data_IF_800959849894
#
_entry.id   IF_800959849894
#
_cell.length_a   1.000
_cell.length_b   1.000
_cell.length_c   1.000
_cell.angle_alpha   90.00
_cell.angle_beta   90.00
_cell.angle_gamma   90.00
#
_symmetry.space_group_name_H-M   'P 1'
#
loop_
_entity.id
_entity.type
_entity.pdbx_description
1 polymer ?
#
# COMPACT_ATOMS: atom_id res chain seq x y z
N UNK A 1 -16.30 33.62 9.59
CA UNK A 1 -17.37 32.55 10.16
C UNK A 1 -16.81 31.34 10.40
N UNK A 2 -16.28 30.97 11.66
CA UNK A 2 -15.53 29.82 11.81
C UNK A 2 -16.87 28.85 11.65
N UNK A 3 -16.31 27.47 11.21
CA UNK A 3 -17.27 26.31 10.96
C UNK A 3 -17.55 25.75 12.30
N UNK A 4 -18.67 25.35 12.69
CA UNK A 4 -18.66 24.87 14.38
C UNK A 4 -18.24 23.84 14.41
N UNK A 5 -17.46 23.74 15.28
CA UNK A 5 -16.63 22.47 16.05
C UNK A 5 -17.48 21.43 16.04
N UNK A 6 -17.17 20.10 15.76
CA UNK A 6 -18.05 19.20 15.92
C UNK A 6 -18.21 18.36 17.15
N UNK A 7 -19.74 18.14 17.10
CA UNK A 7 -19.89 18.13 18.84
C UNK A 7 -18.67 16.86 19.76
N UNK A 8 -18.06 17.46 20.92
CA UNK A 8 -17.09 16.42 21.24
C UNK A 8 -17.16 15.04 21.27
N UNK A 9 -16.33 13.84 20.92
CA UNK A 9 -17.34 12.47 20.65
C UNK A 9 -17.16 12.42 22.41
N UNK A 10 -18.33 11.47 22.31
CA UNK A 10 -19.00 10.98 23.77
C UNK A 10 -17.48 9.77 24.15
N UNK A 11 -17.22 10.00 25.80
CA UNK A 11 -16.65 9.28 26.69
C UNK A 11 -16.70 7.81 25.96
N UNK A 12 -15.35 6.96 25.98
CA UNK A 12 -15.93 5.52 25.42
C UNK A 12 -15.93 5.14 26.51
N UNK A 13 -17.19 4.40 26.95
CA UNK A 13 -17.57 3.53 27.91
C UNK A 13 -16.89 2.23 27.90
N UNK A 14 -15.88 2.16 29.07
CA UNK A 14 -15.44 0.27 29.00
C UNK A 14 -16.56 -0.37 29.49
N UNK A 15 -17.38 -1.23 28.59
CA UNK A 15 -17.95 -2.59 28.98
C UNK A 15 -17.27 -3.82 30.26
N UNK A 16 -18.47 -3.78 31.45
CA UNK A 16 -18.00 -4.62 32.34
C UNK A 16 -16.49 -3.81 33.21
N UNK A 17 -16.98 -2.29 33.04
CA UNK A 17 -15.87 -1.17 33.73
C UNK A 17 -16.24 -1.44 35.65
N UNK A 18 -17.20 -1.69 36.27
CA UNK A 18 -18.13 -1.75 37.31
C UNK A 18 -17.40 -3.17 37.79
N UNK A 19 -17.45 -4.26 37.54
CA UNK A 19 -17.45 -5.41 37.29
C UNK A 19 -15.85 -5.45 37.55
N UNK A 20 -14.75 -4.99 36.80
CA UNK A 20 -13.58 -5.14 36.57
C UNK A 20 -12.90 -4.00 38.23
N UNK A 21 -13.85 -3.08 38.54
CA UNK A 21 -13.67 -2.45 39.40
C UNK A 21 -13.43 -3.27 41.05
N UNK A 22 -14.63 -3.76 40.94
CA UNK A 22 -14.78 -4.85 42.27
C UNK A 22 -13.66 -6.48 42.65
N UNK A 23 -12.70 -6.19 41.39
CA UNK A 23 -11.88 -7.01 41.20
C UNK A 23 -10.54 -6.78 41.19
N UNK A 24 -10.74 -4.91 41.38
CA UNK A 24 -9.43 -4.02 41.31
C UNK A 24 -8.46 -4.67 42.74
N UNK A 25 -8.65 -4.65 43.91
CA UNK A 25 -8.42 -5.26 45.47
C UNK A 25 -8.16 -6.69 45.26
N UNK A 26 -8.17 -7.28 44.42
CA UNK A 26 -7.93 -8.75 44.90
C UNK A 26 -6.42 -9.25 44.52
N UNK A 27 -5.82 -9.60 45.45
CA UNK A 27 -4.62 -10.12 45.40
C UNK A 27 -4.26 -10.72 44.28
N UNK A 28 -4.77 -12.01 44.09
CA UNK A 28 -4.99 -12.59 42.84
C UNK A 28 -6.24 -13.17 42.25
N UNK A 29 -6.10 -13.40 40.48
CA UNK A 29 -7.65 -13.17 39.90
C UNK A 29 -6.96 -14.67 39.42
N UNK A 30 -8.30 -15.49 39.38
CA UNK A 30 -8.38 -16.51 38.93
C UNK A 30 -8.47 -17.02 37.42
N UNK A 31 -7.83 -17.74 36.56
CA UNK A 31 -7.53 -17.96 34.94
C UNK A 31 -8.73 -17.18 34.83
N UNK A 32 -9.91 -18.02 34.38
CA UNK A 32 -11.23 -17.64 34.13
C UNK A 32 -11.56 -16.20 33.76
N UNK A 33 -11.02 -15.32 35.24
CA UNK A 33 -11.54 -14.11 35.23
C UNK A 33 -10.64 -13.28 34.42
N UNK A 34 -9.56 -13.49 34.36
CA UNK A 34 -8.68 -12.99 33.36
C UNK A 34 -9.27 -13.08 31.72
N UNK A 35 -9.44 -14.37 31.37
CA UNK A 35 -9.58 -14.90 30.23
C UNK A 35 -11.22 -13.97 30.12
N UNK A 36 -11.84 -14.16 30.72
CA UNK A 36 -13.22 -13.14 30.45
C UNK A 36 -13.33 -12.00 30.50
N UNK A 37 -12.73 -10.95 30.94
CA UNK A 37 -12.48 -9.82 31.26
C UNK A 37 -11.09 -9.40 29.88
N UNK A 38 -10.35 -10.74 29.15
CA UNK A 38 -9.61 -9.83 27.75
C UNK A 38 -10.52 -10.29 26.93
N UNK A 39 -11.43 -11.53 26.92
CA UNK A 39 -12.48 -11.66 25.96
C UNK A 39 -13.10 -10.64 25.28
N UNK A 40 -13.98 -10.20 26.53
CA UNK A 40 -15.00 -8.73 26.57
C UNK A 40 -14.23 -7.51 26.05
N UNK A 41 -12.66 -7.16 26.23
CA UNK A 41 -12.29 -6.05 26.20
C UNK A 41 -11.98 -5.89 24.67
N UNK A 42 -11.32 -6.91 24.50
CA UNK A 42 -11.28 -7.46 22.51
C UNK A 42 -12.00 -7.39 21.92
N UNK A 43 -13.46 -7.75 22.20
CA UNK A 43 -14.82 -7.51 21.46
C UNK A 43 -14.81 -6.06 21.30
N UNK A 44 -15.17 -5.41 22.39
CA UNK A 44 -15.12 -4.08 22.44
C UNK A 44 -14.36 -3.10 21.64
N UNK A 45 -13.37 -3.56 21.71
CA UNK A 45 -12.00 -2.91 20.87
C UNK A 45 -12.71 -2.81 19.42
N UNK A 46 -12.65 -4.23 18.94
CA UNK A 46 -13.23 -4.28 17.21
C UNK A 46 -14.48 -3.73 17.38
N UNK A 47 -15.68 -3.61 17.96
CA UNK A 47 -16.56 -2.47 18.04
C UNK A 47 -16.03 -1.31 17.41
N UNK A 48 -15.33 -1.00 18.53
CA UNK A 48 -14.90 0.51 18.41
C UNK A 48 -14.17 0.78 17.22
N UNK A 49 -13.23 -0.07 16.82
CA UNK A 49 -12.32 0.53 15.64
C UNK A 49 -13.54 -0.01 14.10
N UNK A 50 -14.32 -0.78 14.21
CA UNK A 50 -14.91 -1.03 13.41
C UNK A 50 -15.93 -0.29 13.66
N UNK A 51 -16.42 0.87 14.22
CA UNK A 51 -17.44 2.29 14.03
C UNK A 51 -16.85 3.29 13.91
N UNK A 52 -15.59 3.29 14.21
CA UNK A 52 -14.41 4.44 13.51
C UNK A 52 -14.14 3.99 11.79
N UNK A 53 -14.31 2.89 11.73
CA UNK A 53 -13.55 3.11 10.14
C UNK A 53 -15.08 2.91 9.24
N UNK A 54 -16.25 2.67 9.68
CA UNK A 54 -17.65 3.23 9.08
C UNK A 54 -17.71 4.87 9.27
N UNK A 55 -17.42 5.25 10.46
CA UNK A 55 -17.45 6.91 10.42
C UNK A 55 -16.59 7.46 9.11
N UNK A 56 -15.44 7.01 9.10
CA UNK A 56 -14.34 8.10 8.44
C UNK A 56 -15.21 7.73 7.08
N UNK A 57 -15.63 6.44 6.51
CA UNK A 57 -15.63 5.78 4.99
C UNK A 57 -16.94 6.42 4.91
N UNK A 58 -17.51 7.41 5.77
CA UNK A 58 -18.85 8.10 5.28
C UNK A 58 -18.52 9.16 5.52
N UNK A 59 -17.40 9.84 6.39
CA UNK A 59 -17.44 11.41 6.65
C UNK A 59 -16.16 11.86 5.38
N UNK A 60 -15.31 10.70 4.66
CA UNK A 60 -14.21 11.10 3.43
C UNK A 60 -15.07 11.05 2.46
N UNK A 61 -15.96 10.10 1.57
CA UNK A 61 -16.20 11.03 0.45
C UNK A 61 -17.17 12.69 0.76
N UNK A 62 -17.73 12.61 1.67
CA UNK A 62 -18.89 13.54 2.13
C UNK A 62 -17.60 15.27 1.73
N UNK A 63 -16.58 14.85 2.67
CA UNK A 63 -15.64 16.15 2.62
C UNK A 63 -15.01 16.20 1.20
N UNK A 64 -14.54 14.98 0.73
CA UNK A 64 -14.11 14.78 -0.72
C UNK A 64 -15.19 15.71 -1.59
N UNK A 65 -16.30 15.32 -1.72
CA UNK A 65 -17.41 15.54 -2.68
C UNK A 65 -17.09 17.19 -1.93
N UNK A 66 -17.91 17.64 -1.43
CA UNK A 66 -17.51 19.09 -0.81
C UNK A 66 -16.21 19.98 -1.36
N UNK A 67 -14.83 19.16 -0.99
CA UNK A 67 -14.05 20.11 -1.68
C UNK A 67 -13.80 19.46 -3.10
N UNK A 68 -14.30 19.11 -3.63
CA UNK A 68 -14.61 19.18 -5.10
C UNK A 68 -15.65 19.84 -5.69
N UNK A 69 -16.58 19.99 -4.64
CA UNK A 69 -17.64 21.15 -5.23
C UNK A 69 -17.22 22.61 -5.62
N UNK A 70 -16.54 22.97 -4.34
CA UNK A 70 -15.31 23.98 -4.26
C UNK A 70 -14.45 24.46 -4.79
N UNK A 71 -13.72 23.01 -4.97
CA UNK A 71 -12.03 23.24 -5.85
C UNK A 71 -12.44 22.47 -7.27
N UNK A 72 -12.99 21.98 -7.52
CA UNK A 72 -12.77 20.96 -8.36
C UNK A 72 -12.41 21.24 -10.39
N UNK A 73 -12.83 22.59 -9.66
CA UNK A 73 -12.16 23.75 -10.85
C UNK A 73 -10.90 23.73 -10.20
N UNK A 74 -10.13 23.51 -10.98
CA UNK A 74 -8.88 23.85 -10.70
C UNK A 74 -8.76 25.34 -10.28
N UNK A 75 -7.84 26.29 -9.64
CA UNK A 75 -7.44 27.22 -9.95
C UNK A 75 -6.16 27.32 -10.76
N UNK A 76 -7.04 27.35 -12.36
CA UNK A 76 -5.93 28.07 -13.21
C UNK A 76 -6.16 29.20 -12.74
N UNK A 77 -4.56 29.61 -12.67
CA UNK A 77 -4.24 30.72 -12.02
C UNK A 77 -4.78 32.09 -13.63
N UNK A 78 -5.66 32.39 -13.44
CA UNK A 78 -6.12 34.06 -14.36
C UNK A 78 -5.16 34.34 -14.08
N UNK A 79 -3.64 34.35 -14.15
CA UNK A 79 -2.74 35.73 -13.68
C UNK A 79 -2.62 35.84 -15.48
N UNK A 80 -3.80 37.13 -16.02
CA UNK A 80 -3.29 37.90 -17.21
C UNK A 80 -3.37 37.46 -18.25
N UNK A 81 -4.41 36.95 -18.58
CA UNK A 81 -4.25 36.99 -20.09
C UNK A 81 -3.97 37.91 -21.32
N UNK A 82 -3.04 38.27 -22.40
CA UNK A 82 -3.35 39.25 -22.68
C UNK A 82 -3.96 39.20 -23.86
N UNK A 83 -4.95 40.24 -24.39
CA UNK A 83 -5.81 40.39 -25.56
C UNK A 83 -5.26 40.39 -26.83
N UNK A 84 -5.07 38.72 -27.37
CA UNK A 84 -4.61 38.45 -28.61
C UNK A 84 -4.09 37.43 -28.89
N UNK A 85 -5.44 36.40 -29.70
CA UNK A 85 -5.63 35.93 -30.97
C UNK A 85 -7.15 34.94 -30.71
N UNK A 86 -7.74 35.89 -31.08
CA UNK A 86 -9.14 35.94 -32.05
C UNK A 86 -8.50 34.86 -33.20
N UNK A 87 -9.81 34.39 -33.49
CA UNK A 87 -8.78 32.83 -35.02
C UNK A 87 -8.32 31.80 -34.73
N UNK A 88 -8.69 30.52 -34.61
CA UNK A 88 -9.37 29.96 -35.87
C UNK A 88 -10.39 28.60 -35.38
N UNK A 89 -11.66 29.00 -36.44
CA UNK A 89 -12.27 28.08 -36.06
C UNK A 89 -11.57 26.67 -37.42
N UNK A 90 -11.80 25.39 -37.49
CA UNK A 90 -11.24 24.59 -38.16
C UNK A 90 -11.31 23.22 -38.24
N UNK A 91 -12.61 22.56 -38.41
CA UNK A 91 -12.52 21.66 -38.65
C UNK A 91 -11.78 20.12 -39.07
N UNK A 92 -11.70 18.86 -38.49
CA UNK A 92 -10.97 17.93 -39.27
C UNK A 92 -11.37 16.53 -38.30
N UNK A 93 -12.03 15.57 -39.15
CA UNK A 93 -12.23 14.32 -38.62
C UNK A 93 -10.82 13.27 -38.57
N UNK A 94 -10.38 12.74 -38.11
CA UNK A 94 -9.19 11.40 -38.03
C UNK A 94 -9.81 10.44 -36.81
N UNK A 95 -10.83 9.14 -37.87
CA UNK A 95 -10.63 7.74 -37.05
C UNK A 95 -9.65 7.31 -36.63
N UNK A 96 -8.92 6.31 -36.10
CA UNK A 96 -8.27 5.30 -35.74
C UNK A 96 -8.76 4.36 -34.58
N UNK A 97 -8.40 3.39 -34.70
CA UNK A 97 -9.07 1.90 -33.93
C UNK A 97 -7.93 1.79 -32.49
N UNK A 98 -9.09 1.84 -31.16
CA UNK A 98 -8.71 1.47 -29.84
C UNK A 98 -8.93 0.04 -29.84
N UNK A 99 -8.39 -0.87 -29.98
CA UNK A 99 -8.90 -2.14 -29.30
C UNK A 99 -8.68 -2.48 -27.22
N UNK A 100 -9.89 -2.52 -27.20
CA UNK A 100 -10.37 -3.83 -25.60
C UNK A 100 -9.95 -2.74 -24.58
N UNK A 101 -11.18 -2.39 -24.23
CA UNK A 101 -12.05 -3.20 -22.70
C UNK A 101 -11.82 -2.63 -21.96
N UNK A 102 -12.79 -1.76 -21.20
CA UNK A 102 -13.55 -1.69 -20.38
C UNK A 102 -14.95 -1.22 -20.30
N UNK A 103 -15.82 -1.94 -20.34
CA UNK A 103 -17.22 -1.88 -20.61
C UNK A 103 -17.85 -1.67 -18.46
N UNK A 104 -18.60 -0.23 -18.79
CA UNK A 104 -19.29 -0.41 -16.95
C UNK A 104 -18.52 0.78 -16.21
N UNK A 105 -19.19 1.73 -16.66
CA UNK A 105 -19.31 3.29 -15.58
C UNK A 105 -20.72 3.83 -16.37
N UNK A 106 -21.58 4.58 -16.15
CA UNK A 106 -22.05 5.54 -16.68
C UNK A 106 -21.41 6.98 -17.18
N UNK A 107 -21.38 7.66 -18.12
CA UNK A 107 -21.08 8.88 -18.60
C UNK A 107 -21.91 9.87 -17.78
N UNK A 108 -21.09 10.60 -16.98
CA UNK A 108 -21.56 12.08 -16.32
C UNK A 108 -21.63 13.07 -17.70
N UNK A 109 -22.18 14.09 -17.68
CA UNK A 109 -22.49 15.41 -18.90
C UNK A 109 -21.38 15.64 -19.12
N UNK A 110 -20.60 15.99 -20.13
CA UNK A 110 -19.67 17.01 -20.67
C UNK A 110 -19.61 18.29 -20.01
N UNK A 111 -18.66 17.92 -19.05
CA UNK A 111 -18.34 19.32 -18.13
C UNK A 111 -17.42 20.38 -18.96
N UNK A 112 -17.47 21.10 -19.69
CA UNK A 112 -16.39 22.50 -19.64
C UNK A 112 -14.69 22.00 -20.08
N UNK A 113 -14.30 22.24 -21.51
CA UNK A 113 -12.99 22.31 -22.20
C UNK A 113 -12.27 22.84 -21.35
N UNK A 114 -11.81 22.70 -20.10
CA UNK A 114 -10.19 23.02 -19.93
C UNK A 114 -9.50 21.63 -20.00
N UNK A 115 -9.18 21.47 -20.52
CA UNK A 115 -8.06 20.35 -20.74
C UNK A 115 -6.41 21.03 -20.43
N UNK A 116 -6.61 20.29 -19.55
CA UNK A 116 -5.20 19.81 -18.99
C UNK A 116 -3.67 19.98 -19.93
N UNK A 117 -3.02 21.07 -19.71
CA UNK A 117 -2.02 21.23 -20.67
C UNK A 117 -1.14 19.93 -20.93
N UNK A 118 -0.47 19.86 -22.26
CA UNK A 118 0.21 18.99 -22.92
C UNK A 118 1.52 18.67 -21.65
N UNK A 119 2.35 17.33 -22.18
CA UNK A 119 3.63 17.42 -21.00
C UNK A 119 4.36 17.77 -21.61
N UNK A 120 5.20 19.16 -20.63
CA UNK A 120 6.51 19.53 -20.84
C UNK A 120 7.81 18.83 -21.33
N UNK A 121 7.43 17.35 -21.06
CA UNK A 121 8.86 16.90 -21.60
C UNK A 121 9.02 17.41 -23.24
N UNK A 122 10.57 17.15 -23.70
CA UNK A 122 10.24 17.46 -25.35
C UNK A 122 9.73 16.00 -26.14
N UNK A 123 8.96 16.59 -27.07
CA UNK A 123 8.56 15.99 -28.26
C UNK A 123 7.11 14.80 -27.37
N UNK A 124 6.68 15.24 -26.07
CA UNK A 124 5.37 14.42 -25.68
C UNK A 124 4.30 15.23 -25.57
N UNK A 125 3.53 14.16 -26.39
CA UNK A 125 2.00 14.90 -26.39
C UNK A 125 0.65 14.43 -25.29
N UNK A 126 1.53 13.50 -24.28
CA UNK A 126 0.89 12.97 -23.34
C UNK A 126 0.21 14.27 -22.66
N UNK A 127 -1.22 14.25 -21.75
CA UNK A 127 -1.74 14.92 -21.10
C UNK A 127 -1.05 15.20 -19.80
N UNK A 128 -1.00 16.04 -19.21
CA UNK A 128 -0.37 16.67 -17.96
C UNK A 128 -0.89 15.98 -16.93
N UNK A 129 0.09 15.28 -15.78
CA UNK A 129 -1.03 15.10 -14.68
C UNK A 129 -1.51 16.05 -14.08
N UNK A 130 -2.90 16.04 -13.25
CA UNK A 130 -2.89 17.43 -11.97
C UNK A 130 -1.46 17.41 -11.30
N UNK A 131 -1.86 18.79 -11.15
CA UNK A 131 -0.46 19.53 -10.43
C UNK A 131 0.75 19.25 -10.66
N UNK A 132 1.13 18.78 -11.74
CA UNK A 132 2.26 18.68 -12.79
C UNK A 132 1.91 19.44 -13.95
N UNK A 133 3.64 19.53 -14.46
CA UNK A 133 3.39 20.03 -15.75
C UNK A 133 3.85 18.71 -16.86
N UNK A 134 4.13 17.74 -16.31
CA UNK A 134 4.45 16.54 -16.75
C UNK A 134 3.13 15.21 -16.81
N UNK A 135 3.57 14.44 -17.81
CA UNK A 135 2.37 13.54 -17.78
C UNK A 135 3.21 12.22 -16.64
N UNK A 136 2.08 11.05 -16.61
CA UNK A 136 2.77 10.11 -15.59
C UNK A 136 4.53 9.39 -16.36
N UNK A 137 3.89 9.10 -17.34
CA UNK A 137 5.85 8.55 -17.94
C UNK A 137 7.12 9.47 -17.77
N UNK A 138 6.42 10.82 -17.40
CA UNK A 138 7.51 11.90 -17.38
C UNK A 138 7.29 12.47 -16.20
N UNK A 139 6.56 11.83 -14.92
CA UNK A 139 6.10 12.74 -13.78
C UNK A 139 7.55 12.76 -12.87
N UNK A 140 8.60 11.96 -13.13
CA UNK A 140 9.95 12.16 -12.34
C UNK A 140 11.10 13.15 -13.18
N UNK A 141 10.19 13.63 -13.83
CA UNK A 141 11.28 15.26 -14.25
C UNK A 141 10.80 16.45 -13.64
N UNK A 142 9.58 16.12 -13.10
CA UNK A 142 9.44 17.69 -12.66
C UNK A 142 10.20 17.53 -10.99
N UNK A 143 10.42 18.68 -11.01
CA UNK A 143 11.26 19.05 -9.42
C UNK A 143 10.54 18.82 -8.59
N UNK A 144 9.23 19.18 -8.33
CA UNK A 144 8.78 19.34 -7.14
C UNK A 144 7.51 17.92 -6.79
N UNK A 145 8.54 16.91 -7.43
CA UNK A 145 7.62 15.46 -7.77
C UNK A 145 7.88 15.10 -6.23
N UNK A 146 6.67 14.56 -4.72
CA UNK A 146 6.93 14.33 -3.82
C UNK A 146 6.53 12.61 -3.61
N UNK A 147 5.46 11.85 -4.90
CA UNK A 147 4.58 10.99 -4.96
C UNK A 147 5.28 9.85 -5.52
N UNK A 148 5.84 10.45 -6.60
CA UNK A 148 6.73 8.79 -7.13
C UNK A 148 8.08 8.57 -7.28
N UNK A 149 8.63 7.48 -7.09
CA UNK A 149 10.11 7.27 -7.41
C UNK A 149 10.07 6.46 -8.67
N UNK A 150 11.52 6.37 -9.08
CA UNK A 150 11.72 5.27 -9.80
C UNK A 150 11.42 3.70 -9.43
N UNK A 151 11.48 2.84 -10.28
CA UNK A 151 11.25 1.61 -10.11
C UNK A 151 12.55 1.04 -10.08
N UNK A 152 12.90 0.61 -8.82
CA UNK A 152 14.37 0.26 -8.19
C UNK A 152 14.65 -1.55 -8.51
N UNK A 153 13.69 -1.73 -9.67
CA UNK A 153 13.89 -3.05 -9.83
C UNK A 153 15.08 -3.57 -11.13
N UNK A 154 16.69 -3.67 -11.34
CA UNK A 154 17.24 -4.26 -11.78
C UNK A 154 16.99 -4.66 -12.80
N UNK A 155 17.16 -3.91 -14.37
CA UNK A 155 16.90 -4.67 -15.34
C UNK A 155 18.16 -5.01 -16.14
N UNK A 156 18.42 -6.45 -16.50
CA UNK A 156 19.71 -6.75 -16.87
C UNK A 156 19.51 -6.89 -18.61
N UNK A 157 19.56 -5.57 -19.06
CA UNK A 157 19.82 -5.30 -20.81
C UNK A 157 20.97 -6.32 -21.18
N UNK A 158 20.77 -7.43 -22.26
CA UNK A 158 21.55 -7.78 -22.87
C UNK A 158 22.72 -6.95 -23.69
N UNK A 159 23.45 -6.60 -23.02
CA UNK A 159 24.73 -6.09 -24.49
C UNK A 159 25.62 -5.29 -23.55
N UNK A 160 25.47 -4.40 -22.62
CA UNK A 160 26.24 -3.72 -22.21
C UNK A 160 27.31 -3.94 -20.75
N UNK A 161 28.50 -4.02 -20.64
CA UNK A 161 29.63 -4.47 -19.36
C UNK A 161 29.19 -4.16 -17.97
N UNK A 162 28.89 -2.73 -18.08
CA UNK A 162 28.83 -1.93 -16.66
C UNK A 162 27.81 -1.25 -17.10
N UNK A 163 26.71 -1.19 -15.93
CA UNK A 163 25.83 -0.28 -15.66
C UNK A 163 24.50 -1.24 -14.91
N UNK A 164 24.38 -1.48 -14.24
CA UNK A 164 22.99 -2.21 -13.41
C UNK A 164 21.81 -1.07 -14.19
N UNK A 165 21.17 -0.97 -15.31
CA UNK A 165 20.19 -0.29 -15.25
C UNK A 165 18.93 -0.38 -14.78
N UNK A 166 18.66 0.29 -13.94
CA UNK A 166 17.07 -0.22 -12.96
C UNK A 166 15.95 0.55 -14.26
N UNK A 167 15.11 0.13 -14.06
CA UNK A 167 13.74 0.32 -14.99
C UNK A 167 13.15 1.32 -14.67
N UNK A 168 13.13 2.18 -13.81
CA UNK A 168 12.83 3.81 -13.94
C UNK A 168 11.50 4.10 -14.57
N UNK A 169 10.80 3.60 -14.39
CA UNK A 169 8.74 3.61 -13.94
C UNK A 169 8.84 4.18 -12.91
N UNK A 170 7.74 5.19 -12.88
CA UNK A 170 7.19 5.47 -11.83
C UNK A 170 6.40 4.78 -10.97
N UNK A 171 6.91 4.59 -9.82
CA UNK A 171 5.96 4.08 -8.52
C UNK A 171 5.99 5.38 -7.57
N UNK A 172 4.82 4.78 -6.49
CA UNK A 172 4.28 5.78 -5.62
C UNK A 172 4.72 5.30 -4.39
N UNK A 173 5.45 6.30 -3.80
CA UNK A 173 6.76 6.42 -2.36
C UNK A 173 5.83 6.09 -1.27
N UNK A 174 6.19 4.91 -1.19
CA UNK A 174 5.30 4.22 0.03
C UNK A 174 5.17 2.87 0.29
N UNK A 175 5.32 2.23 -1.24
CA UNK A 175 5.39 1.12 -1.99
C UNK A 175 6.14 0.54 -1.54
N UNK A 176 6.56 -0.88 -0.65
CA UNK A 176 7.74 -1.64 -0.20
C UNK A 176 7.84 -3.17 -0.77
N UNK A 177 8.27 -3.20 -2.14
CA UNK A 177 9.54 -2.82 -3.01
C UNK A 177 8.84 -1.74 -3.61
N UNK A 178 10.04 -0.78 -3.99
CA UNK A 178 9.81 0.57 -5.01
C UNK A 178 9.25 -0.34 -6.43
N UNK A 179 8.77 -1.09 -6.67
CA UNK A 179 8.45 -1.54 -8.13
C UNK A 179 7.35 -1.27 -9.03
N UNK A 180 7.00 -1.19 -9.73
CA UNK A 180 5.89 -0.88 -10.71
C UNK A 180 5.35 -2.20 -11.25
N UNK A 181 3.89 -1.44 -11.80
CA UNK A 181 3.00 -3.30 -11.95
C UNK A 181 3.82 -4.66 -12.35
N UNK A 182 4.74 -4.58 -13.48
CA UNK A 182 5.48 -5.31 -14.44
C UNK A 182 6.17 -5.82 -14.07
N UNK A 183 6.88 -5.45 -12.50
CA UNK A 183 8.08 -6.19 -12.02
C UNK A 183 7.94 -6.48 -10.60
N UNK A 184 6.69 -6.02 -9.38
CA UNK A 184 6.22 -6.76 -9.12
C UNK A 184 5.82 -8.09 -8.81
N UNK A 185 5.13 -8.60 -9.87
CA UNK A 185 4.83 -10.36 -10.12
C UNK A 185 6.31 -10.71 -10.22
N UNK A 186 7.23 -10.43 -11.28
CA UNK A 186 8.76 -11.13 -11.18
C UNK A 186 9.22 -11.03 -10.26
N UNK A 187 9.33 -10.10 -9.90
CA UNK A 187 10.29 -10.06 -8.34
C UNK A 187 9.54 -11.37 -7.12
N UNK A 188 8.88 -11.19 -6.84
CA UNK A 188 7.67 -12.46 -6.23
C UNK A 188 8.28 -13.53 -6.46
N UNK A 189 7.88 -14.44 -8.16
CA UNK A 189 8.54 -15.28 -8.91
C UNK A 189 10.18 -15.33 -8.67
N UNK A 190 11.15 -14.70 -8.40
CA UNK A 190 12.44 -14.84 -8.17
C UNK A 190 12.44 -15.19 -6.64
N UNK A 191 11.97 -14.66 -5.99
CA UNK A 191 11.95 -14.91 -4.34
C UNK A 191 11.25 -16.12 -4.18
N UNK A 192 10.59 -16.59 -5.09
CA UNK A 192 9.98 -17.54 -4.39
C UNK A 192 11.02 -19.07 -5.23
N UNK A 193 11.50 -18.69 -6.33
CA UNK A 193 12.50 -19.49 -6.49
C UNK A 193 13.63 -19.46 -6.12
N UNK A 194 14.64 -18.91 -5.40
CA UNK A 194 15.46 -18.49 -3.91
C UNK A 194 15.38 -19.22 -3.44
N UNK A 195 13.53 -19.12 -2.71
CA UNK A 195 13.35 -19.83 -1.61
C UNK A 195 13.08 -21.50 -2.02
N UNK A 196 12.96 -21.86 -3.42
CA UNK A 196 13.05 -23.20 -3.40
C UNK A 196 14.48 -23.59 -3.22
N UNK A 197 15.39 -22.89 -3.91
CA UNK A 197 16.68 -23.18 -4.10
C UNK A 197 17.67 -23.56 -2.82
N UNK A 198 16.85 -22.91 -1.68
CA UNK A 198 17.22 -23.03 -0.49
C UNK A 198 16.71 -24.23 0.56
N UNK A 199 15.78 -24.88 -0.25
CA UNK A 199 15.14 -26.16 0.39
C UNK A 199 13.86 -25.66 1.20
N UNK A 200 13.31 -24.59 1.59
CA UNK A 200 12.01 -24.08 1.84
C UNK A 200 11.03 -24.07 1.07
N UNK A 201 10.43 -25.25 0.88
CA UNK A 201 8.86 -25.93 0.46
C UNK A 201 7.94 -25.22 1.16
N UNK A 202 7.55 -23.80 1.17
CA UNK A 202 6.18 -23.52 1.86
C UNK A 202 5.59 -24.32 0.67
N UNK A 203 3.68 -24.11 1.32
CA UNK A 203 2.88 -24.31 0.42
C UNK A 203 2.35 -23.15 -0.04
N UNK A 204 3.16 -22.69 -1.38
CA UNK A 204 3.02 -21.12 -2.08
C UNK A 204 2.34 -21.92 -3.11
N UNK A 205 0.74 -21.44 -2.89
CA UNK A 205 -0.12 -20.84 -3.82
C UNK A 205 0.51 -19.78 -4.20
N UNK A 206 0.84 -20.01 -5.78
CA UNK A 206 1.44 -18.89 -6.67
C UNK A 206 1.40 -17.93 -6.94
N UNK A 207 0.49 -17.03 -5.94
CA UNK A 207 0.20 -16.21 -6.34
C UNK A 207 0.20 -14.74 -5.37
N UNK A 208 0.58 -15.11 -4.17
CA UNK A 208 1.90 -14.19 -3.48
C UNK A 208 3.06 -14.57 -2.60
N UNK A 209 3.50 -13.77 -2.53
CA UNK A 209 5.15 -14.09 -1.93
C UNK A 209 4.57 -14.17 -0.10
N UNK A 210 5.27 -15.42 0.53
CA UNK A 210 5.05 -15.85 1.92
C UNK A 210 5.14 -14.55 3.21
N UNK A 211 3.86 -14.50 3.64
CA UNK A 211 4.21 -13.12 4.37
C UNK A 211 5.25 -13.60 5.43
N UNK A 212 6.25 -12.25 5.73
CA UNK A 212 7.45 -12.22 6.35
C UNK A 212 7.26 -13.30 8.50
N UNK A 213 6.03 -13.22 8.61
CA UNK A 213 5.78 -13.89 10.13
C UNK A 213 5.59 -15.18 9.37
N UNK A 214 5.38 -16.11 8.25
CA UNK A 214 5.71 -17.09 8.01
C UNK A 214 7.09 -17.78 7.79
N UNK A 215 7.57 -16.95 6.93
CA UNK A 215 9.04 -17.21 6.92
C UNK A 215 10.10 -17.15 8.36
N UNK A 216 10.14 -16.28 9.40
CA UNK A 216 10.62 -16.72 10.51
C UNK A 216 9.98 -17.87 11.58
N UNK A 217 8.25 -18.05 10.99
CA UNK A 217 8.06 -18.94 11.82
C UNK A 217 9.21 -20.42 11.54
N UNK A 218 9.11 -20.82 10.34
CA UNK A 218 9.44 -21.87 9.50
C UNK A 218 10.71 -21.82 9.81
N UNK A 219 11.79 -20.89 9.76
CA UNK A 219 13.27 -21.05 10.14
C UNK A 219 12.99 -20.88 11.82
N UNK A 220 12.44 -20.29 12.46
CA UNK A 220 12.64 -21.01 14.17
C UNK A 220 12.45 -22.18 14.53
N UNK A 221 11.76 -23.00 13.45
CA UNK A 221 11.00 -24.53 13.85
C UNK A 221 12.32 -25.03 13.19
N UNK A 222 13.12 -24.92 12.12
CA UNK A 222 14.59 -25.31 11.32
C UNK A 222 15.29 -25.82 13.44
N UNK A 223 15.48 -23.96 13.13
CA UNK A 223 17.00 -23.95 14.59
C UNK A 223 16.15 -25.25 15.43
N UNK A 224 14.87 -25.15 15.85
CA UNK A 224 14.46 -26.09 17.14
C UNK A 224 14.42 -27.44 16.61
N UNK A 225 14.96 -28.04 15.36
CA UNK A 225 14.67 -28.85 15.07
C UNK A 225 16.41 -29.40 14.83
N UNK A 226 16.88 -28.73 14.42
CA UNK A 226 18.60 -29.14 14.66
C UNK A 226 19.20 -28.92 16.25
N UNK A 227 18.63 -28.08 16.88
CA UNK A 227 18.76 -28.24 18.01
C UNK A 227 18.35 -29.55 18.62
N UNK A 228 17.48 -30.08 18.48
CA UNK A 228 16.82 -31.17 19.39
C UNK A 228 17.36 -32.41 18.80
N UNK A 229 18.03 -32.39 17.47
CA UNK A 229 18.90 -33.64 17.17
C UNK A 229 20.09 -33.75 17.78
N UNK A 230 20.84 -32.57 17.57
CA UNK A 230 21.67 -31.79 18.24
C UNK A 230 21.71 -32.17 19.94
N UNK A 231 20.52 -32.48 20.69
CA UNK A 231 20.49 -32.52 22.16
C UNK A 231 20.33 -34.25 22.37
N UNK A 232 20.08 -34.89 20.92
CA UNK A 232 19.46 -35.96 20.85
C UNK A 232 20.52 -36.94 20.78
N UNK A 233 21.53 -36.37 19.79
CA UNK A 233 22.92 -37.21 19.36
C UNK A 233 23.73 -37.51 20.46
N UNK A 234 23.55 -36.25 21.62
CA UNK A 234 24.68 -36.18 23.09
C UNK A 234 24.63 -37.43 23.55
N UNK A 235 23.21 -38.09 23.65
CA UNK A 235 22.26 -38.99 24.72
C UNK A 235 23.02 -39.97 24.35
N UNK A 236 23.48 -40.45 23.47
CA UNK A 236 24.03 -42.22 23.29
C UNK A 236 25.87 -42.03 23.32
N UNK A 237 25.98 -42.18 24.57
CA UNK A 237 27.19 -42.82 25.14
C UNK A 237 27.41 -43.01 26.27
N UNK A 238 27.30 -44.11 27.38
CA UNK A 238 28.09 -44.33 28.49
C UNK A 238 28.76 -45.09 28.43
N UNK A 239 30.19 -44.19 28.78
CA UNK A 239 31.54 -44.90 29.37
C UNK A 239 31.57 -46.09 29.66
N UNK A 240 32.63 -46.15 28.58
CA UNK A 240 33.25 -47.88 29.10
C UNK A 240 33.95 -47.90 30.08
N UNK A 241 33.73 -48.04 30.98
CA UNK A 241 34.32 -48.40 32.85
C UNK A 241 34.84 -50.01 32.54
N UNK A 242 36.06 -50.67 32.19
CA UNK A 242 36.87 -51.94 32.74
C UNK A 242 36.94 -51.94 34.31
N UNK A 243 37.27 -53.11 34.68
CA UNK A 243 37.85 -53.25 35.82
C UNK A 243 36.97 -54.48 36.92
N UNK A 244 36.90 -55.11 36.78
CA UNK A 244 37.89 -56.39 37.45
C UNK A 244 37.38 -57.85 37.27
#
# INVERSE_FOLDING_TARGET
>A
MGAPQPPPRPPVHLAGAARDAGLRLASALSREEVLRRRRRRLLQLCSLYRAQFWALADELPARHGQYWWDHGASPALDDELPPSLTLLKGNGAGAGPLGNGCRGALAPPAAAAGGRASCAASNCDAKAMPLSQYCFRHILLDPKQQLYEPCAFPTRKSGTPKGEAICGNPVLRGITPLRCADHDPKSQKLIVEALKNVGIDLPLTSKNVPKLSLLISETVREIQMKRKLSMNGGKAAPSRMSLK
#
